data_IF_461853382145
#
_entry.id   IF_461853382145
#
_cell.length_a   1.000
_cell.length_b   1.000
_cell.length_c   1.000
_cell.angle_alpha   90.00
_cell.angle_beta   90.00
_cell.angle_gamma   90.00
#
_symmetry.space_group_name_H-M   'P 1'
#
loop_
_entity.id
_entity.type
_entity.pdbx_description
1 polymer ?
#
# COMPACT_ATOMS: atom_id res chain seq x y z
N UNK A 1 12.74 -2.22 16.69
CA UNK A 1 12.41 -3.05 17.89
C UNK A 1 11.36 -4.59 17.41
N UNK A 2 10.50 -4.36 16.70
CA UNK A 2 10.03 -5.46 16.59
C UNK A 2 10.07 -6.41 15.37
N UNK A 3 10.42 -5.64 14.37
CA UNK A 3 11.56 -6.79 13.29
C UNK A 3 12.34 -7.67 14.02
N UNK A 4 13.60 -6.99 15.21
CA UNK A 4 14.05 -7.78 16.33
C UNK A 4 13.63 -8.90 17.26
N UNK A 5 12.38 -8.92 17.48
CA UNK A 5 11.65 -9.49 18.86
C UNK A 5 10.53 -10.38 17.32
N UNK A 6 10.36 -10.00 16.05
CA UNK A 6 9.96 -11.04 15.56
C UNK A 6 10.62 -11.69 13.97
N UNK A 7 11.77 -12.37 14.02
CA UNK A 7 12.42 -12.27 12.94
C UNK A 7 11.32 -13.24 11.92
N UNK A 8 11.80 -13.03 10.76
CA UNK A 8 11.29 -13.58 9.46
C UNK A 8 9.71 -13.22 9.31
N UNK A 9 9.12 -12.61 10.23
CA UNK A 9 7.54 -12.49 10.20
C UNK A 9 7.04 -10.54 10.09
N UNK A 10 8.22 -9.87 10.81
CA UNK A 10 7.62 -8.60 10.38
C UNK A 10 9.39 -8.24 9.56
N UNK A 11 8.08 -7.60 8.11
CA UNK A 11 9.66 -7.10 6.94
C UNK A 11 9.42 -5.30 7.27
N UNK A 12 10.84 -4.19 7.49
CA UNK A 12 10.72 -3.06 7.74
C UNK A 12 10.77 -2.56 6.32
N UNK A 13 9.98 -1.73 6.04
CA UNK A 13 9.73 -0.94 5.00
C UNK A 13 10.18 0.29 5.05
N UNK A 14 11.00 1.34 4.31
CA UNK A 14 11.54 2.67 4.85
C UNK A 14 10.33 3.47 3.58
N UNK A 15 9.81 4.70 4.64
CA UNK A 15 8.59 4.99 3.67
C UNK A 15 9.29 6.32 2.98
N UNK A 16 10.26 6.18 1.83
CA UNK A 16 10.77 7.05 1.22
C UNK A 16 9.58 7.18 -0.58
N UNK A 17 9.62 8.43 -1.23
CA UNK A 17 9.02 9.03 -2.34
C UNK A 17 9.25 7.60 -2.89
N UNK A 18 10.33 7.30 -3.73
CA UNK A 18 10.20 6.04 -4.39
C UNK A 18 9.40 5.12 -4.40
N UNK A 19 9.84 4.34 -2.81
CA UNK A 19 8.62 3.01 -1.81
C UNK A 19 7.04 3.48 -1.98
N UNK A 20 6.86 4.65 -1.56
CA UNK A 20 5.69 5.22 -1.76
C UNK A 20 5.11 5.10 -2.92
N UNK A 21 5.58 5.49 -3.81
CA UNK A 21 5.05 5.32 -5.30
C UNK A 21 5.36 4.42 -5.83
N UNK A 22 5.68 3.10 -5.55
CA UNK A 22 5.68 1.90 -6.33
C UNK A 22 4.96 1.03 -5.69
N UNK A 23 4.43 1.35 -4.36
CA UNK A 23 3.47 0.95 -3.43
C UNK A 23 2.09 1.49 -4.25
N UNK A 24 1.91 2.74 -4.07
CA UNK A 24 0.66 3.12 -4.61
C UNK A 24 0.21 2.77 -6.16
N UNK A 25 1.47 2.62 -6.74
CA UNK A 25 1.30 2.31 -8.07
C UNK A 25 0.76 0.55 -7.98
N UNK A 26 1.49 -0.09 -7.37
CA UNK A 26 1.25 -1.49 -7.19
C UNK A 26 -0.73 -1.61 -7.19
N UNK A 27 -0.85 -0.47 -5.86
CA UNK A 27 -2.18 -0.97 -5.39
C UNK A 27 -3.62 -0.60 -6.93
N UNK A 28 -3.41 0.52 -7.47
CA UNK A 28 -3.87 0.85 -8.57
C UNK A 28 -3.91 -0.07 -9.55
N UNK A 29 -2.64 -0.63 -9.99
CA UNK A 29 -2.52 -1.62 -10.93
C UNK A 29 -3.58 -2.78 -10.45
N UNK A 30 -3.66 -3.02 -9.52
CA UNK A 30 -4.54 -4.55 -8.80
C UNK A 30 -5.65 -4.41 -8.56
N UNK A 31 -6.02 -2.86 -8.48
CA UNK A 31 -7.46 -1.87 -8.58
C UNK A 31 -8.14 -2.20 -10.13
N UNK A 32 -7.55 -1.75 -11.16
CA UNK A 32 -7.70 -1.44 -12.06
C UNK A 32 -8.20 -2.89 -12.90
N UNK A 33 -7.33 -4.10 -12.46
CA UNK A 33 -7.25 -5.46 -13.38
C UNK A 33 -8.51 -5.97 -11.97
N UNK A 34 -9.07 -5.40 -11.51
CA UNK A 34 -10.30 -6.02 -10.65
C UNK A 34 -9.80 -6.92 -9.60
N UNK A 35 -8.66 -7.37 -9.12
CA UNK A 35 -7.67 -8.40 -8.55
C UNK A 35 -7.38 -7.77 -7.08
N UNK A 36 -8.53 -6.61 -6.70
CA UNK A 36 -8.44 -6.33 -4.94
C UNK A 36 -10.05 -6.27 -4.81
N UNK A 37 -9.48 -7.23 -3.58
CA UNK A 37 -11.01 -7.64 -2.79
C UNK A 37 -11.15 -7.08 -1.06
N UNK A 38 -11.76 -6.51 -1.39
CA UNK A 38 -11.67 -5.09 -0.25
C UNK A 38 -12.76 -5.08 0.37
N UNK A 39 -13.33 -4.85 1.97
CA UNK A 39 -14.62 -4.39 2.61
C UNK A 39 -15.13 -2.92 2.14
N UNK A 40 -16.33 -3.26 2.02
CA UNK A 40 -17.01 -2.14 1.86
C UNK A 40 -17.35 -1.06 2.38
N UNK A 41 -16.52 -0.46 2.58
CA UNK A 41 -16.15 0.97 3.68
C UNK A 41 -16.30 2.08 3.32
N UNK A 42 -16.98 3.11 3.60
CA UNK A 42 -17.36 4.32 3.31
C UNK A 42 -15.86 4.75 3.58
N UNK A 43 -15.10 4.89 4.71
CA UNK A 43 -14.18 5.59 5.49
C UNK A 43 -12.78 5.02 4.38
N UNK A 44 -12.77 3.89 4.31
CA UNK A 44 -11.55 3.07 3.41
C UNK A 44 -11.30 3.71 2.01
N UNK A 45 -12.87 3.60 1.35
CA UNK A 45 -12.61 4.56 -0.03
C UNK A 45 -12.56 5.49 0.29
N UNK A 46 -13.33 6.54 1.10
CA UNK A 46 -12.22 8.00 0.93
C UNK A 46 -11.11 8.03 0.79
N UNK A 47 -10.58 7.50 1.48
CA UNK A 47 -8.90 7.36 2.15
C UNK A 47 -7.86 6.90 0.71
N UNK A 48 -8.60 6.08 0.21
CA UNK A 48 -8.30 5.67 -1.22
C UNK A 48 -8.29 6.34 -2.38
N UNK A 49 -9.31 7.52 -2.53
CA UNK A 49 -9.92 8.39 -2.99
C UNK A 49 -8.26 10.06 -2.70
N UNK A 50 -8.02 9.98 -1.14
CA UNK A 50 -7.51 11.30 -0.86
C UNK A 50 -6.53 11.15 -1.45
N UNK A 51 -5.41 9.88 -1.83
CA UNK A 51 -3.93 9.56 -1.99
C UNK A 51 -4.02 10.45 -3.48
N UNK A 52 -2.82 11.79 -4.10
CA UNK A 52 -3.04 12.36 -4.96
C UNK A 52 -1.54 12.14 -5.62
N UNK A 53 -1.16 11.98 -6.92
CA UNK A 53 -0.06 11.76 -7.71
C UNK A 53 0.42 13.52 -7.48
N UNK A 54 1.22 13.90 -7.09
CA UNK A 54 1.52 15.18 -7.35
C UNK A 54 3.37 15.81 -8.06
N UNK A 55 3.58 16.58 -8.97
CA UNK A 55 4.42 16.60 -9.22
C UNK A 55 5.20 17.35 -8.79
N UNK A 56 6.95 17.57 -8.18
CA UNK A 56 7.71 18.09 -7.44
C UNK A 56 8.67 18.49 -8.86
N UNK A 57 9.76 19.35 -8.20
CA UNK A 57 10.79 19.66 -9.19
C UNK A 57 11.42 18.28 -9.79
N UNK A 58 11.81 17.45 -8.78
CA UNK A 58 12.67 16.13 -9.13
C UNK A 58 12.28 15.45 -9.68
N UNK A 59 10.87 15.44 -9.47
CA UNK A 59 10.07 13.68 -9.94
C UNK A 59 8.42 14.07 -9.15
N UNK A 60 7.56 12.59 -8.84
CA UNK A 60 6.30 12.24 -8.69
C UNK A 60 6.47 11.96 -7.10
N UNK A 61 5.32 12.59 -6.24
CA UNK A 61 5.57 11.96 -5.14
C UNK A 61 3.93 11.36 -4.74
N UNK A 62 3.47 10.58 -3.68
CA UNK A 62 2.11 10.40 -3.98
C UNK A 62 1.92 10.54 -2.50
N UNK A 63 0.85 11.17 -2.13
CA UNK A 63 0.79 11.51 -0.73
C UNK A 63 -0.95 12.42 -0.69
N UNK A 64 -1.24 12.13 0.47
CA UNK A 64 -3.04 13.03 0.92
C UNK A 64 -2.14 14.02 1.82
N UNK A 65 -3.24 15.10 1.65
CA UNK A 65 -3.29 16.10 3.05
C UNK A 65 -3.47 15.40 4.39
N UNK A 66 -3.31 16.22 5.12
CA UNK A 66 -3.46 15.75 6.55
C UNK A 66 -4.06 16.91 6.95
N UNK A 67 -5.55 15.83 7.17
CA UNK A 67 -6.90 16.20 8.29
C UNK A 67 -6.82 16.14 9.34
N UNK A 68 -8.35 16.27 10.02
CA UNK A 68 -8.41 15.66 11.68
C UNK A 68 -8.72 14.00 11.33
N UNK A 69 -9.19 14.17 10.11
CA UNK A 69 -9.38 12.33 9.60
C UNK A 69 -8.17 11.61 9.83
N UNK A 70 -7.22 12.02 9.48
CA UNK A 70 -5.81 11.56 9.06
C UNK A 70 -5.16 11.88 7.68
N UNK A 71 -4.45 10.94 7.37
CA UNK A 71 -3.20 11.26 6.30
C UNK A 71 -3.44 10.10 5.30
N UNK A 72 -4.35 9.33 5.20
CA UNK A 72 -4.70 8.07 4.63
C UNK A 72 -3.72 7.24 4.97
N UNK A 73 -3.84 6.52 5.76
CA UNK A 73 -3.36 5.67 6.95
C UNK A 73 -3.93 4.19 6.27
N UNK A 74 -5.30 4.34 6.09
CA UNK A 74 -5.78 2.84 5.61
C UNK A 74 -5.47 2.75 4.04
N UNK A 75 -4.92 3.43 3.70
CA UNK A 75 -4.56 3.20 1.71
C UNK A 75 -2.94 2.62 2.15
N UNK A 76 -2.33 3.68 2.88
CA UNK A 76 -0.88 3.10 3.31
C UNK A 76 -0.95 2.09 3.86
N UNK A 77 -1.78 1.21 4.95
CA UNK A 77 -1.81 -0.27 5.31
C UNK A 77 -2.04 -0.97 4.30
N UNK A 78 -2.96 -1.09 3.35
CA UNK A 78 -3.40 -1.41 2.14
C UNK A 78 -2.33 -1.84 1.23
N UNK A 79 -1.69 -0.93 0.85
CA UNK A 79 -0.59 -0.81 -0.05
C UNK A 79 0.48 -1.34 0.51
N UNK A 80 1.30 -1.32 1.76
CA UNK A 80 1.82 -1.98 2.54
C UNK A 80 1.65 -3.70 2.52
N UNK A 81 0.42 -4.03 3.07
CA UNK A 81 -0.10 -5.57 2.99
C UNK A 81 0.31 -5.93 1.46
N UNK A 82 -0.36 -5.64 0.83
CA UNK A 82 -0.14 -5.73 -0.75
C UNK A 82 1.70 -5.89 -1.40
N UNK A 83 2.48 -5.29 -0.90
CA UNK A 83 3.81 -5.05 -0.87
C UNK A 83 4.64 -6.69 -0.13
N UNK A 84 3.82 -6.79 0.98
CA UNK A 84 4.62 -7.74 1.67
C UNK A 84 4.05 -9.01 1.23
N UNK A 85 3.14 -8.95 0.42
CA UNK A 85 2.34 -10.40 -0.48
C UNK A 85 3.17 -10.55 -1.13
N UNK A 86 4.07 -9.59 -2.34
CA UNK A 86 4.59 -9.70 -3.64
C UNK A 86 5.99 -10.48 -2.97
N UNK A 87 6.47 -10.22 -1.63
CA UNK A 87 7.56 -10.74 -1.32
C UNK A 87 7.15 -12.62 -0.81
N UNK A 88 6.10 -12.65 -0.63
CA UNK A 88 5.41 -13.60 -0.27
C UNK A 88 5.48 -14.84 -1.45
N UNK A 89 4.82 -14.14 -2.53
CA UNK A 89 4.33 -14.76 -3.28
C UNK A 89 5.51 -15.40 -4.46
N UNK A 90 6.90 -14.49 -4.29
CA UNK A 90 8.02 -14.80 -5.14
C UNK A 90 8.72 -16.13 -4.45
N UNK A 91 8.45 -16.36 -2.86
CA UNK A 91 8.68 -17.25 -2.37
C UNK A 91 8.47 -18.67 -2.29
N UNK A 92 6.85 -18.38 -2.40
CA UNK A 92 6.11 -19.65 -2.14
C UNK A 92 5.30 -19.65 -3.45
N UNK A 93 4.99 -21.40 -4.00
CA UNK A 93 4.32 -20.95 -5.26
C UNK A 93 3.00 -21.64 -4.50
N UNK A 94 2.25 -20.34 -4.35
CA UNK A 94 0.76 -19.97 -4.09
C UNK A 94 -0.35 -20.05 -4.80
N UNK A 95 -0.86 -21.20 -5.20
CA UNK A 95 -2.25 -20.75 -6.03
C UNK A 95 -2.99 -19.42 -5.09
N UNK A 96 -3.58 -18.07 -4.75
CA UNK A 96 -4.04 -17.42 -4.24
C UNK A 96 -5.68 -17.69 -4.83
N UNK A 97 -6.13 -18.58 -4.76
CA UNK A 97 -7.69 -18.04 -4.85
C UNK A 97 -8.45 -17.45 -3.97
N UNK A 98 -8.63 -16.53 -5.19
CA UNK A 98 -9.37 -15.14 -4.79
C UNK A 98 -11.11 -15.34 -5.44
N UNK A 99 -11.67 -15.81 -3.84
CA UNK A 99 -12.99 -15.44 -3.44
C UNK A 99 -13.52 -14.09 -3.61
#
# INVERSE_FOLDING_TARGET
ELARAHPGLVVPRAFTAQSKERMALNLLRLAEQKRLSIPRDAALMAELHAVKREATATGVKYDAPRTAQGHADRFWALAMALDGMQGYARSASMEVELW
#
